data_IF_241670340497
#
_entry.id   IF_241670340497
#
_cell.length_a   1.000
_cell.length_b   1.000
_cell.length_c   1.000
_cell.angle_alpha   90.00
_cell.angle_beta   90.00
_cell.angle_gamma   90.00
#
_symmetry.space_group_name_H-M   'P 1'
#
loop_
_entity.id
_entity.type
_entity.pdbx_description
1 polymer ?
#
# COMPACT_ATOMS: atom_id res chain seq x y z
N UNK A 1 -8.72 -29.29 33.03
CA UNK A 1 -8.63 -29.79 34.49
C UNK A 1 -9.91 -31.46 33.49
N UNK A 2 -11.12 -30.89 32.90
CA UNK A 2 -11.77 -32.50 31.95
C UNK A 2 -11.11 -33.07 31.17
N UNK A 3 -10.12 -32.79 30.28
CA UNK A 3 -9.92 -33.55 29.21
C UNK A 3 -9.00 -34.18 29.82
N UNK A 4 -7.64 -34.34 31.02
CA UNK A 4 -6.41 -35.16 31.01
C UNK A 4 -7.82 -35.93 32.22
N UNK A 5 -8.87 -35.99 32.60
CA UNK A 5 -9.81 -37.44 33.14
C UNK A 5 -10.40 -38.03 32.17
N UNK A 6 -10.78 -37.72 30.96
CA UNK A 6 -10.69 -38.31 29.80
C UNK A 6 -10.01 -39.71 29.59
N UNK A 7 -8.54 -38.68 29.47
CA UNK A 7 -7.76 -39.52 29.27
C UNK A 7 -6.95 -40.94 29.98
N UNK A 8 -7.22 -40.53 30.57
CA UNK A 8 -7.08 -41.82 32.05
C UNK A 8 -8.09 -42.61 32.04
N UNK A 9 -9.25 -42.46 31.51
CA UNK A 9 -9.95 -43.38 31.58
C UNK A 9 -10.32 -44.46 30.73
N UNK A 10 -9.65 -43.84 29.32
CA UNK A 10 -9.76 -44.65 27.98
C UNK A 10 -8.16 -45.68 28.26
N UNK A 11 -7.43 -46.13 28.78
CA UNK A 11 -6.59 -47.15 28.78
C UNK A 11 -6.74 -48.47 29.74
N UNK A 12 -8.38 -48.45 29.93
CA UNK A 12 -8.26 -49.83 31.26
C UNK A 12 -9.73 -50.26 31.27
N UNK A 13 -10.59 -49.85 30.19
CA UNK A 13 -11.68 -50.66 30.46
C UNK A 13 -12.38 -50.50 29.14
N UNK A 14 -13.06 -52.03 28.46
CA UNK A 14 -13.98 -51.65 27.33
C UNK A 14 -15.47 -50.94 27.63
N UNK A 15 -15.79 -50.56 29.21
CA UNK A 15 -17.05 -50.51 29.91
C UNK A 15 -16.96 -48.50 29.25
N UNK A 16 -15.77 -48.07 28.75
CA UNK A 16 -16.01 -46.40 28.62
C UNK A 16 -16.87 -46.24 27.75
N UNK A 17 -16.74 -47.15 26.03
CA UNK A 17 -17.36 -46.46 24.84
C UNK A 17 -19.01 -46.39 25.53
N UNK A 18 -19.81 -47.15 25.84
CA UNK A 18 -21.30 -47.42 26.63
C UNK A 18 -21.72 -46.64 26.97
N UNK A 19 -20.69 -45.99 27.92
CA UNK A 19 -21.51 -44.44 28.78
C UNK A 19 -21.10 -43.52 27.69
N UNK A 20 -20.52 -43.30 26.97
CA UNK A 20 -19.80 -42.18 26.40
C UNK A 20 -20.90 -41.81 25.22
N UNK A 21 -21.47 -43.18 24.70
CA UNK A 21 -22.28 -43.30 23.61
C UNK A 21 -23.76 -43.38 24.18
N UNK A 22 -24.00 -42.71 25.64
CA UNK A 22 -25.54 -42.28 25.55
C UNK A 22 -25.60 -40.93 26.47
N UNK A 23 -24.20 -40.51 26.25
CA UNK A 23 -24.20 -38.87 27.16
C UNK A 23 -24.35 -38.00 25.99
N UNK A 24 -23.79 -38.40 24.68
CA UNK A 24 -22.97 -37.64 23.86
C UNK A 24 -24.41 -37.95 22.66
N UNK A 25 -25.21 -36.75 22.40
CA UNK A 25 -26.60 -36.60 21.66
C UNK A 25 -26.10 -37.43 19.82
N UNK A 26 -26.48 -37.52 19.66
CA UNK A 26 -26.08 -38.57 18.06
C UNK A 26 -25.27 -36.92 16.76
N UNK A 27 -25.84 -35.64 17.18
CA UNK A 27 -25.13 -34.50 16.21
C UNK A 27 -23.57 -34.36 17.26
N UNK A 28 -23.51 -34.02 18.46
CA UNK A 28 -21.97 -34.34 19.21
C UNK A 28 -21.37 -35.62 18.73
N UNK A 29 -21.83 -36.76 18.49
CA UNK A 29 -21.07 -37.94 18.27
C UNK A 29 -20.18 -37.78 16.39
N UNK A 30 -21.13 -37.33 15.69
CA UNK A 30 -21.49 -37.07 14.67
C UNK A 30 -19.86 -35.80 13.95
N UNK A 31 -20.04 -35.06 15.17
CA UNK A 31 -18.50 -33.87 15.30
C UNK A 31 -17.73 -34.37 16.21
N UNK A 32 -17.53 -35.57 16.82
CA UNK A 32 -16.76 -36.23 17.41
C UNK A 32 -15.84 -37.01 16.56
N UNK A 33 -16.34 -37.44 15.67
CA UNK A 33 -15.82 -38.54 14.67
C UNK A 33 -15.51 -37.94 13.77
N UNK A 34 -16.16 -36.69 13.14
CA UNK A 34 -15.15 -36.05 12.46
C UNK A 34 -14.00 -35.06 13.09
N UNK A 35 -14.11 -34.70 13.99
CA UNK A 35 -13.06 -33.99 14.46
C UNK A 35 -11.38 -35.29 14.84
N UNK A 36 -12.03 -36.53 15.01
CA UNK A 36 -11.39 -37.56 15.20
C UNK A 36 -10.40 -37.96 13.98
N UNK A 37 -11.56 -38.06 12.61
CA UNK A 37 -10.88 -37.95 11.76
C UNK A 37 -10.34 -37.37 10.87
N UNK A 38 -10.17 -35.98 11.74
CA UNK A 38 -9.60 -34.58 11.01
C UNK A 38 -8.33 -34.51 11.97
N UNK A 39 -7.69 -35.67 13.13
CA UNK A 39 -6.82 -35.83 13.60
C UNK A 39 -5.42 -35.52 13.03
N UNK A 40 -5.35 -36.55 12.30
CA UNK A 40 -3.98 -36.98 11.44
C UNK A 40 -4.22 -35.81 10.33
N UNK A 41 -4.55 -34.60 9.94
CA UNK A 41 -4.84 -33.74 8.98
C UNK A 41 -4.35 -32.61 10.17
N UNK A 42 -5.05 -32.28 11.05
CA UNK A 42 -4.63 -31.15 12.01
C UNK A 42 -2.87 -31.67 12.68
N UNK A 43 -2.81 -32.82 13.10
CA UNK A 43 -1.32 -32.96 13.18
C UNK A 43 -0.03 -32.99 12.03
N UNK A 44 -0.60 -33.55 10.67
CA UNK A 44 -0.04 -33.23 9.69
C UNK A 44 0.02 -31.47 9.38
N UNK A 45 -0.98 -30.76 9.34
CA UNK A 45 -1.01 -29.21 9.04
C UNK A 45 0.23 -28.57 10.17
N UNK A 46 -0.32 -29.12 11.37
CA UNK A 46 0.91 -28.36 12.76
C UNK A 46 2.20 -29.07 11.88
N UNK A 47 2.39 -30.36 11.77
CA UNK A 47 3.69 -30.20 11.61
C UNK A 47 4.34 -30.03 9.86
N UNK A 48 4.10 -29.38 9.09
CA UNK A 48 4.14 -29.02 8.28
C UNK A 48 4.18 -26.95 8.72
N UNK A 49 3.36 -27.00 9.61
CA UNK A 49 3.44 -25.26 10.38
C UNK A 49 4.28 -25.04 11.12
N UNK A 50 4.81 -25.93 12.06
CA UNK A 50 5.62 -26.11 12.28
C UNK A 50 7.07 -25.53 12.24
N UNK A 51 7.39 -26.47 10.60
CA UNK A 51 8.69 -26.49 9.97
C UNK A 51 8.09 -24.90 9.23
N UNK A 52 6.83 -24.27 8.68
CA UNK A 52 6.80 -22.95 8.01
C UNK A 52 7.00 -22.23 9.27
N UNK A 53 6.59 -21.83 10.32
CA UNK A 53 7.23 -20.91 11.11
C UNK A 53 8.61 -20.60 11.01
N UNK A 54 9.39 -21.79 11.37
CA UNK A 54 11.13 -21.14 11.44
C UNK A 54 10.98 -20.80 10.10
N UNK A 55 10.78 -21.36 8.66
CA UNK A 55 11.06 -20.06 7.82
C UNK A 55 11.02 -18.64 7.59
N UNK A 56 9.51 -18.77 7.98
CA UNK A 56 8.89 -17.58 8.11
C UNK A 56 9.95 -16.59 9.10
N UNK A 57 9.89 -17.06 10.20
CA UNK A 57 10.41 -16.21 11.32
C UNK A 57 11.93 -15.88 10.66
N UNK A 58 12.80 -17.11 10.05
CA UNK A 58 14.10 -16.13 9.47
C UNK A 58 13.94 -15.24 8.42
N UNK A 59 13.36 -15.69 7.75
CA UNK A 59 13.02 -14.69 6.49
C UNK A 59 12.64 -13.01 7.58
N UNK A 60 11.67 -12.87 8.16
CA UNK A 60 11.33 -11.71 8.91
C UNK A 60 13.15 -10.87 9.80
N UNK A 61 13.34 -12.15 10.28
CA UNK A 61 14.92 -11.67 11.12
C UNK A 61 15.65 -11.30 9.98
N UNK A 62 16.33 -11.64 8.95
CA UNK A 62 17.11 -11.70 7.64
C UNK A 62 16.63 -10.20 7.41
N UNK A 63 15.15 -9.98 6.93
CA UNK A 63 14.72 -8.30 6.61
C UNK A 63 15.16 -7.29 7.26
N UNK A 64 14.89 -8.03 8.97
CA UNK A 64 15.15 -7.05 10.08
C UNK A 64 16.45 -6.45 10.19
N UNK A 65 17.42 -7.32 10.03
CA UNK A 65 18.54 -7.02 9.79
C UNK A 65 19.64 -6.68 8.89
N UNK A 66 19.41 -6.47 7.65
CA UNK A 66 19.37 -6.16 6.50
C UNK A 66 18.32 -4.69 5.98
N UNK A 67 17.73 -4.34 7.31
CA UNK A 67 17.29 -2.89 6.36
C UNK A 67 17.66 -2.03 5.86
N UNK A 68 17.17 -1.55 4.92
CA UNK A 68 17.78 -0.55 4.00
C UNK A 68 17.26 1.00 3.98
N UNK A 69 17.42 1.67 5.17
CA UNK A 69 16.70 3.44 5.00
C UNK A 69 16.53 3.96 3.69
N UNK A 70 15.00 4.15 3.25
CA UNK A 70 14.78 4.70 2.08
C UNK A 70 14.36 6.51 2.85
N UNK A 71 15.37 7.06 2.59
CA UNK A 71 15.32 8.55 2.59
C UNK A 71 15.19 9.47 1.94
N UNK A 72 15.73 8.62 0.81
CA UNK A 72 15.40 9.65 -0.66
C UNK A 72 14.50 11.01 -0.82
N UNK A 73 14.25 11.64 -1.61
CA UNK A 73 13.52 12.41 -1.70
C UNK A 73 12.39 11.98 -2.49
N UNK A 74 11.06 12.87 -2.75
CA UNK A 74 9.84 12.37 -2.77
C UNK A 74 9.40 13.24 -3.90
N UNK A 75 9.30 12.67 -5.12
CA UNK A 75 8.35 13.12 -6.41
C UNK A 75 6.95 12.53 -6.58
N UNK A 76 6.46 13.24 -6.37
CA UNK A 76 4.92 12.91 -6.74
C UNK A 76 4.15 13.30 -7.82
N UNK A 77 3.73 12.82 -8.50
CA UNK A 77 3.00 12.99 -9.80
C UNK A 77 1.35 13.26 -9.27
N UNK A 78 1.01 14.50 -9.39
CA UNK A 78 -0.62 14.87 -8.93
C UNK A 78 -1.17 15.53 -9.92
N UNK A 79 -2.25 15.99 -10.47
CA UNK A 79 -3.23 16.38 -11.04
C UNK A 79 -4.49 15.81 -11.70
N UNK A 80 -5.80 16.68 -12.14
CA UNK A 80 -6.88 15.99 -11.65
C UNK A 80 -6.80 14.70 -12.57
N UNK A 81 -7.93 14.09 -12.02
CA UNK A 81 -8.02 12.57 -12.80
C UNK A 81 -8.68 12.64 -14.18
N UNK A 82 -8.24 11.73 -15.00
CA UNK A 82 -8.25 11.27 -16.58
C UNK A 82 -6.90 12.38 -17.16
N UNK A 83 -6.05 12.52 -16.71
CA UNK A 83 -4.90 13.54 -17.42
C UNK A 83 -3.27 12.53 -17.36
N UNK A 84 -3.50 11.53 -17.14
CA UNK A 84 -2.32 10.19 -17.89
C UNK A 84 -1.62 10.55 -16.41
N UNK A 85 -1.80 10.79 -15.29
CA UNK A 85 -0.80 10.98 -14.31
C UNK A 85 -0.48 8.92 -14.14
N UNK A 86 -1.49 8.30 -14.09
CA UNK A 86 -0.71 6.76 -14.13
C UNK A 86 -0.13 6.37 -14.94
N UNK A 87 -0.12 6.92 -16.39
CA UNK A 87 0.62 6.50 -17.46
C UNK A 87 1.93 6.82 -16.90
N UNK A 88 2.39 8.27 -16.57
CA UNK A 88 3.64 8.57 -16.28
C UNK A 88 4.12 7.84 -14.97
N UNK A 89 3.03 7.64 -13.73
CA UNK A 89 3.51 6.67 -13.22
C UNK A 89 3.89 5.10 -13.56
N UNK A 90 3.77 4.82 -14.45
CA UNK A 90 4.22 3.11 -14.84
C UNK A 90 5.07 3.54 -16.07
N UNK A 91 5.01 4.43 -16.85
CA UNK A 91 6.80 5.11 -17.44
C UNK A 91 7.94 5.05 -16.54
N UNK A 92 7.56 5.02 -15.18
CA UNK A 92 8.66 5.56 -14.04
C UNK A 92 9.08 4.41 -13.14
N UNK A 93 8.04 3.04 -13.45
CA UNK A 93 8.02 1.59 -12.84
C UNK A 93 9.36 0.94 -13.98
N UNK A 94 10.18 0.55 -12.80
CA UNK A 94 11.36 -0.19 -13.06
C UNK A 94 12.71 0.59 -13.11
N UNK A 95 12.55 1.89 -13.07
CA UNK A 95 13.59 2.65 -13.25
C UNK A 95 14.85 2.43 -12.24
N UNK A 96 16.03 2.10 -13.08
CA UNK A 96 16.82 1.78 -11.96
C UNK A 96 17.29 2.65 -10.32
N UNK A 97 17.03 4.03 -10.69
CA UNK A 97 17.41 5.12 -10.20
C UNK A 97 16.03 5.63 -8.94
N UNK A 98 14.87 5.07 -9.35
CA UNK A 98 13.69 5.28 -8.76
C UNK A 98 13.25 4.52 -7.59
N UNK A 99 12.66 4.26 -6.41
CA UNK A 99 11.77 3.85 -5.62
C UNK A 99 10.53 3.97 -6.44
N UNK A 100 9.79 3.74 -7.40
CA UNK A 100 8.31 3.41 -7.43
C UNK A 100 7.20 3.18 -6.61
N UNK A 101 6.54 3.94 -5.90
CA UNK A 101 5.35 3.51 -4.98
C UNK A 101 4.58 2.93 -5.59
N UNK A 102 3.95 1.43 -5.54
CA UNK A 102 3.04 1.04 -5.88
C UNK A 102 1.75 0.69 -5.94
N UNK A 103 1.12 2.23 -5.51
CA UNK A 103 -0.13 2.06 -5.43
C UNK A 103 -1.03 4.35 -5.39
N UNK A 104 -1.83 3.97 -5.72
CA UNK A 104 -2.16 5.56 -4.70
C UNK A 104 -1.53 6.48 -3.62
N UNK A 105 -0.83 7.36 -3.37
CA UNK A 105 -0.18 7.90 -1.86
C UNK A 105 -1.27 8.74 -1.59
N UNK A 106 -2.94 7.70 -1.43
CA UNK A 106 -3.60 8.68 -1.04
C UNK A 106 -4.52 8.10 0.31
N UNK A 107 -4.56 8.95 1.42
CA UNK A 107 -5.46 8.36 2.73
C UNK A 107 -6.51 8.32 2.16
N UNK A 108 -7.47 7.28 3.33
CA UNK A 108 -8.55 6.81 3.17
C UNK A 108 -9.85 8.44 2.96
N UNK A 109 -9.78 9.15 2.69
CA UNK A 109 -10.32 10.42 2.32
C UNK A 109 -11.15 10.31 1.68
N UNK A 110 -13.03 11.10 1.35
CA UNK A 110 -14.14 10.37 1.06
C UNK A 110 -13.85 11.15 -0.59
N UNK A 111 -12.69 12.19 -0.85
CA UNK A 111 -12.07 12.88 -1.91
C UNK A 111 -10.84 12.13 -2.27
N UNK A 112 -10.23 10.91 -1.99
CA UNK A 112 -8.78 10.10 -2.13
C UNK A 112 -7.70 10.99 -2.97
N UNK A 113 -8.16 12.69 -2.46
CA UNK A 113 -7.01 13.77 -2.64
C UNK A 113 -6.17 14.19 -1.91
N UNK A 114 -6.30 13.57 -0.08
CA UNK A 114 -5.68 14.90 0.90
C UNK A 114 -4.48 13.87 1.05
N UNK A 115 -3.37 14.80 1.49
CA UNK A 115 -2.26 14.43 2.13
C UNK A 115 -2.36 14.06 3.34
N UNK A 116 -1.56 12.57 3.76
CA UNK A 116 -1.74 12.01 5.59
C UNK A 116 -1.04 13.36 6.41
N UNK A 117 -2.87 13.33 6.98
CA UNK A 117 -2.58 14.30 8.28
C UNK A 117 -2.01 13.26 9.31
N UNK A 118 -0.76 13.58 9.99
CA UNK A 118 -0.11 12.78 11.07
C UNK A 118 -0.04 13.93 12.31
N UNK A 119 -0.31 13.23 13.38
CA UNK A 119 0.38 13.95 14.52
C UNK A 119 1.25 13.42 14.91
N UNK A 120 2.53 14.09 15.37
CA UNK A 120 3.74 13.96 15.86
C UNK A 120 3.98 13.43 17.27
N UNK A 121 2.73 13.26 18.09
CA UNK A 121 2.77 12.99 19.39
C UNK A 121 2.37 11.80 19.48
N UNK A 122 1.57 11.31 18.21
CA UNK A 122 0.30 9.94 18.28
C UNK A 122 1.69 9.18 18.49
N UNK A 123 1.15 7.72 18.12
CA UNK A 123 1.56 6.60 18.42
C UNK A 123 2.22 5.96 17.11
N UNK A 124 3.32 5.31 17.07
CA UNK A 124 3.68 4.80 16.07
C UNK A 124 2.54 4.05 15.04
N UNK A 125 2.01 2.71 15.65
CA UNK A 125 0.93 2.19 15.36
C UNK A 125 -0.42 3.37 14.26
N UNK A 126 -0.99 4.47 15.25
CA UNK A 126 -1.35 5.14 14.54
C UNK A 126 -1.19 5.70 12.83
N UNK A 127 0.37 6.28 13.27
CA UNK A 127 0.67 6.82 11.80
C UNK A 127 0.47 5.49 10.74
N UNK A 128 1.48 4.28 11.68
CA UNK A 128 1.34 3.50 10.62
C UNK A 128 -0.43 3.25 9.57
N UNK A 129 -1.02 2.93 10.04
CA UNK A 129 -2.87 2.29 9.82
C UNK A 129 -3.17 3.64 9.20
N UNK A 130 -3.00 4.60 9.16
CA UNK A 130 -3.14 5.97 7.98
C UNK A 130 -2.17 5.75 6.94
N UNK A 131 -1.23 5.22 6.92
CA UNK A 131 -0.41 4.51 5.58
C UNK A 131 -0.86 3.63 5.41
N UNK A 132 -1.33 2.33 5.50
CA UNK A 132 -1.63 1.12 5.08
C UNK A 132 -2.57 0.97 4.77
N UNK A 133 -3.44 1.85 5.05
CA UNK A 133 -5.03 2.17 4.22
C UNK A 133 -4.64 2.27 2.59
N UNK A 134 -3.45 2.85 1.81
CA UNK A 134 -3.29 2.72 0.80
C UNK A 134 -3.08 1.70 0.16
N UNK A 135 -3.01 0.52 1.03
CA UNK A 135 -2.34 -0.22 0.00
C UNK A 135 -3.41 -1.91 0.69
N UNK A 136 -4.45 -1.93 -0.61
CA UNK A 136 -5.56 -2.92 -0.70
C UNK A 136 -5.12 -4.07 -0.30
N UNK A 137 -5.85 -4.72 0.65
CA UNK A 137 -5.34 -6.47 0.93
C UNK A 137 -6.14 -7.35 -0.41
N UNK A 138 -7.21 -7.13 -1.27
CA UNK A 138 -6.79 -7.25 -2.65
C UNK A 138 -5.65 -7.57 -3.29
N UNK A 139 -4.67 -6.09 -3.59
CA UNK A 139 -3.96 -6.35 -3.91
C UNK A 139 -2.83 -7.54 -3.93
N UNK A 140 -2.55 -7.49 -2.31
CA UNK A 140 -1.43 -8.18 -1.76
C UNK A 140 -2.03 -9.95 -2.02
N UNK A 141 -2.99 -10.30 -1.94
CA UNK A 141 -3.65 -11.45 -2.38
C UNK A 141 -3.74 -11.50 -4.14
N UNK A 142 -3.77 -11.34 -4.55
CA UNK A 142 -4.37 -11.20 -6.17
C UNK A 142 -2.74 -10.98 -7.15
N UNK A 143 -2.15 -9.81 -6.51
CA UNK A 143 -1.32 -9.30 -7.10
C UNK A 143 -1.90 -7.94 -8.06
N UNK A 144 -1.08 -7.08 -8.80
CA UNK A 144 -1.56 -5.60 -9.06
C UNK A 144 -2.29 -5.69 -10.77
N UNK A 145 -3.38 -5.81 -10.75
CA UNK A 145 -3.48 -5.00 -11.86
C UNK A 145 -2.86 -3.54 -12.95
N UNK A 146 -2.89 -3.70 -13.97
CA UNK A 146 -2.12 -3.05 -14.83
C UNK A 146 -3.02 -2.24 -15.75
N UNK A 147 -4.37 -2.35 -15.10
CA UNK A 147 -5.16 -1.33 -16.05
C UNK A 147 -6.75 -2.59 -15.49
N UNK A 148 -7.59 -1.57 -15.80
CA UNK A 148 -8.92 -1.99 -15.69
C UNK A 148 -9.34 -3.39 -16.76
N UNK A 149 -8.97 -2.93 -18.15
CA UNK A 149 -9.14 -3.84 -19.31
C UNK A 149 -7.86 -5.09 -19.05
N UNK A 150 -7.01 -4.65 -18.48
CA UNK A 150 -5.70 -5.35 -18.34
C UNK A 150 -6.25 -7.14 -17.27
N UNK A 151 -5.90 -8.18 -18.08
CA UNK A 151 -5.99 -9.80 -17.30
C UNK A 151 -4.94 -9.97 -17.01
N UNK A 152 -4.15 -9.39 -17.17
CA UNK A 152 -2.19 -9.89 -16.23
C UNK A 152 -2.49 -9.27 -15.24
N UNK A 153 -1.84 -10.37 -14.09
CA UNK A 153 -1.81 -9.87 -12.80
C UNK A 153 -0.08 -9.85 -12.52
N UNK A 154 0.51 -8.60 -11.96
CA UNK A 154 2.31 -8.71 -11.70
C UNK A 154 1.59 -8.83 -9.76
N UNK A 155 2.74 -10.49 -9.59
CA UNK A 155 3.24 -10.60 -8.04
C UNK A 155 3.15 -9.58 -7.60
N UNK A 156 2.63 -9.29 -6.22
CA UNK A 156 2.91 -8.34 -4.98
C UNK A 156 3.01 -8.84 -3.54
N UNK A 157 4.12 -9.80 -3.80
CA UNK A 157 5.14 -10.82 -2.27
C UNK A 157 4.91 -9.87 -1.60
N UNK A 158 3.96 -9.59 -0.42
CA UNK A 158 4.02 -8.19 0.61
C UNK A 158 3.51 -8.74 1.85
N UNK A 159 4.51 -8.14 2.74
CA UNK A 159 4.16 -8.69 3.88
C UNK A 159 3.67 -7.88 5.16
N UNK A 160 2.37 -7.53 5.41
CA UNK A 160 2.35 -6.85 6.67
C UNK A 160 2.95 -6.42 8.01
N UNK A 161 2.75 -7.85 8.40
CA UNK A 161 3.74 -7.77 9.58
C UNK A 161 5.16 -7.33 9.94
N UNK A 162 5.91 -7.80 8.40
CA UNK A 162 7.33 -7.15 8.32
C UNK A 162 7.28 -5.53 8.25
N UNK A 163 6.31 -5.43 7.42
CA UNK A 163 6.13 -3.65 7.36
C UNK A 163 5.82 -2.52 8.86
N UNK A 164 5.38 -3.24 9.55
CA UNK A 164 4.52 -2.90 10.97
C UNK A 164 6.18 -3.38 11.87
N UNK A 165 7.44 -4.20 11.68
CA UNK A 165 8.07 -4.32 12.27
C UNK A 165 9.40 -3.61 11.90
N UNK A 166 9.52 -3.52 10.60
CA UNK A 166 10.38 -2.37 9.76
C UNK A 166 10.35 -0.95 10.39
N UNK A 167 8.71 -0.55 10.17
CA UNK A 167 8.48 0.63 10.65
C UNK A 167 8.69 1.03 11.82
N UNK A 168 8.74 0.43 13.40
CA UNK A 168 8.97 0.16 14.45
C UNK A 168 10.71 1.06 14.43
N UNK A 169 11.11 -0.29 14.16
CA UNK A 169 12.88 -0.63 14.12
C UNK A 169 13.40 0.37 13.35
N UNK A 170 13.05 1.33 12.45
CA UNK A 170 13.46 2.51 11.90
C UNK A 170 13.14 4.07 12.88
N UNK A 171 11.79 3.77 13.32
CA UNK A 171 11.67 4.84 14.19
C UNK A 171 12.40 4.38 15.04
N UNK A 172 12.56 3.69 16.30
CA UNK A 172 13.63 3.01 17.32
C UNK A 172 15.06 4.10 16.99
N UNK A 173 15.57 3.78 15.60
CA UNK A 173 16.78 4.28 15.24
C UNK A 173 17.11 6.03 14.87
N UNK A 174 16.34 6.26 14.78
CA UNK A 174 16.34 8.19 14.44
C UNK A 174 15.91 8.56 15.60
N UNK A 175 16.87 10.05 15.69
CA UNK A 175 16.57 10.63 17.05
C UNK A 175 17.64 12.09 16.21
N UNK A 176 17.06 13.42 16.28
CA UNK A 176 15.35 13.71 16.64
C UNK A 176 14.40 13.26 15.62
N UNK A 177 13.18 12.67 16.45
CA UNK A 177 12.00 12.40 15.56
C UNK A 177 11.04 13.59 14.74
N UNK A 178 10.70 13.51 13.70
CA UNK A 178 10.30 14.74 12.98
C UNK A 178 9.39 14.08 11.72
N UNK A 179 8.09 14.71 11.29
CA UNK A 179 7.74 14.42 10.54
C UNK A 179 8.45 13.67 8.94
N UNK A 180 9.31 13.86 8.78
CA UNK A 180 10.15 13.22 7.26
C UNK A 180 10.42 12.04 7.81
N UNK A 181 11.01 11.62 9.34
CA UNK A 181 11.12 10.36 9.52
C UNK A 181 10.22 9.72 9.98
N UNK A 182 8.93 10.38 10.20
CA UNK A 182 7.71 9.12 10.24
C UNK A 182 7.11 8.74 8.48
N UNK A 183 7.40 9.68 7.70
CA UNK A 183 7.60 9.26 6.43
C UNK A 183 8.29 8.60 5.59
N UNK A 184 9.77 8.52 5.90
CA UNK A 184 10.79 7.81 5.31
C UNK A 184 10.86 6.40 6.32
N UNK A 185 10.28 6.64 7.23
CA UNK A 185 9.87 4.92 8.58
C UNK A 185 8.84 4.22 7.13
N UNK A 186 7.73 5.16 7.05
CA UNK A 186 6.76 4.39 5.97
C UNK A 186 7.39 3.65 4.86
N UNK A 187 8.11 4.63 3.98
CA UNK A 187 8.33 4.23 3.13
C UNK A 187 9.95 3.01 2.89
N UNK A 188 10.58 3.02 3.85
CA UNK A 188 11.40 1.93 4.46
C UNK A 188 10.63 0.69 4.65
N UNK A 189 9.38 0.62 5.41
CA UNK A 189 8.94 -0.24 5.84
C UNK A 189 8.10 -0.78 4.38
N UNK A 190 7.19 0.00 3.30
CA UNK A 190 6.86 0.01 2.49
C UNK A 190 7.88 -1.02 1.49
N UNK A 191 8.84 -0.71 1.25
CA UNK A 191 9.46 -1.44 0.03
C UNK A 191 10.26 -2.26 1.19
N UNK A 192 10.63 -2.33 1.79
CA UNK A 192 11.59 -3.44 2.81
C UNK A 192 10.21 -4.61 3.22
N UNK A 193 9.01 -4.58 3.21
CA UNK A 193 7.90 -5.64 3.32
C UNK A 193 7.75 -6.25 2.00
N UNK A 194 8.47 -5.59 0.74
CA UNK A 194 7.79 -6.36 -0.58
C UNK A 194 9.02 -6.92 -0.87
N UNK A 195 8.74 -8.59 -0.55
CA UNK A 195 10.02 -9.63 -0.60
C UNK A 195 10.48 -9.57 -2.25
N UNK A 196 9.70 -9.53 -3.17
CA UNK A 196 9.91 -9.42 -4.89
C UNK A 196 9.87 -8.32 -5.42
N UNK A 197 10.38 -7.34 -4.60
CA UNK A 197 10.75 -5.80 -4.91
C UNK A 197 12.02 -6.17 -5.78
N UNK A 198 12.09 -5.93 -6.98
CA UNK A 198 13.60 -5.92 -7.86
C UNK A 198 14.53 -4.93 -7.68
N UNK A 199 13.85 -3.85 -7.22
CA UNK A 199 14.63 -2.73 -7.42
C UNK A 199 15.46 -1.85 -6.50
N UNK A 200 16.52 -3.14 -5.49
CA UNK A 200 17.12 -2.65 -3.73
C UNK A 200 18.25 -1.75 -4.08
N UNK A 201 18.71 -1.39 -4.47
CA UNK A 201 19.77 -0.78 -5.15
C UNK A 201 20.12 0.59 -4.40
N UNK A 202 21.21 0.97 -3.58
CA UNK A 202 21.01 1.58 -2.62
C UNK A 202 21.29 3.29 -3.01
N UNK A 203 21.74 3.34 -4.90
CA UNK A 203 22.05 4.49 -5.14
C UNK A 203 20.42 4.79 -5.91
N UNK A 204 19.53 5.65 -5.20
CA UNK A 204 18.14 6.03 -5.23
C UNK A 204 18.09 7.70 -5.28
N UNK A 205 17.14 7.96 -6.55
CA UNK A 205 17.13 10.04 -6.51
C UNK A 205 15.97 10.02 -5.83
N UNK A 206 15.02 9.09 -6.14
CA UNK A 206 14.13 9.86 -5.59
C UNK A 206 12.99 8.25 -5.52
N UNK A 207 11.97 8.88 -4.42
CA UNK A 207 10.80 7.95 -4.06
C UNK A 207 10.09 8.69 -5.44
N UNK A 208 8.89 7.47 -6.15
CA UNK A 208 7.73 8.42 -7.08
C UNK A 208 6.79 7.98 -6.36
N UNK A 209 5.75 8.43 -6.28
CA UNK A 209 4.76 8.37 -6.41
C UNK A 209 2.94 8.77 -7.00
N UNK A 210 2.02 8.04 -6.72
CA UNK A 210 0.91 8.93 -7.58
C UNK A 210 -0.18 9.30 -6.55
N UNK A 211 -0.51 10.89 -6.59
CA UNK A 211 -1.41 11.24 -5.36
C UNK A 211 -2.17 12.27 -6.20
N UNK A 212 -3.33 11.66 -6.88
CA UNK A 212 -4.38 12.19 -7.57
C UNK A 212 -5.19 13.50 -6.98
N UNK A 213 -4.91 14.81 -7.58
CA UNK A 213 -6.23 15.30 -6.99
C UNK A 213 -5.13 16.59 -5.51
N UNK A 214 -3.96 16.64 -5.41
CA UNK A 214 -3.40 16.77 -4.35
C UNK A 214 -3.30 18.38 -4.44
N UNK A 215 -2.99 18.57 -5.92
CA UNK A 215 -2.76 20.16 -6.41
C UNK A 215 -4.01 20.93 -5.86
N UNK A 216 -5.29 20.01 -5.85
CA UNK A 216 -6.75 20.99 -5.99
C UNK A 216 -6.61 21.52 -4.52
N UNK A 217 -5.90 20.39 -3.57
CA UNK A 217 -5.46 21.53 -2.10
C UNK A 217 -4.50 22.32 -1.92
N UNK A 218 -4.22 23.79 -1.25
CA UNK A 218 -3.26 24.06 -1.22
C UNK A 218 -2.42 24.11 -0.26
N UNK A 219 -3.32 23.68 0.90
CA UNK A 219 -2.63 23.62 2.43
C UNK A 219 -1.85 22.36 2.41
N UNK A 220 -2.81 21.13 1.63
CA UNK A 220 -1.88 19.71 1.56
C UNK A 220 -0.40 19.96 0.62
N UNK A 221 -0.48 20.32 -0.21
CA UNK A 221 0.53 20.92 -1.45
C UNK A 221 1.42 21.44 -0.22
N UNK A 222 1.62 22.36 0.42
CA UNK A 222 2.43 23.27 1.91
C UNK A 222 2.99 22.09 2.49
N UNK A 223 2.18 21.30 3.03
CA UNK A 223 2.71 20.66 3.92
C UNK A 223 3.50 19.05 3.24
N UNK A 224 3.17 18.87 2.15
CA UNK A 224 4.19 17.92 1.65
C UNK A 224 5.72 18.49 1.63
N UNK A 225 5.39 20.00 0.65
CA UNK A 225 6.89 20.15 0.82
C UNK A 225 7.90 21.32 1.85
N UNK A 226 6.77 21.20 3.40
CA UNK A 226 7.19 21.42 4.76
C UNK A 226 8.24 20.26 5.12
N UNK A 227 7.36 19.16 4.85
CA UNK A 227 8.25 17.79 5.23
C UNK A 227 8.92 17.40 3.96
N UNK A 228 9.06 17.56 2.44
CA UNK A 228 9.87 17.09 1.36
C UNK A 228 10.58 18.60 1.20
N UNK A 229 11.11 19.18 1.72
CA UNK A 229 11.75 20.32 1.17
C UNK A 229 12.38 20.30 -0.28
N UNK A 230 13.07 19.13 -0.46
CA UNK A 230 14.14 18.60 -1.55
C UNK A 230 12.92 17.83 -2.37
N UNK A 231 11.90 17.88 -2.14
CA UNK A 231 10.73 17.10 -2.88
C UNK A 231 10.66 17.50 -4.56
N UNK A 232 9.44 16.84 -5.10
CA UNK A 232 9.61 17.21 -6.55
C UNK A 232 8.18 17.05 -6.77
N UNK A 233 7.39 17.62 -7.55
CA UNK A 233 5.69 17.91 -8.02
C UNK A 233 6.27 17.44 -9.66
N UNK A 234 5.32 16.86 -9.83
CA UNK A 234 5.04 16.71 -11.43
C UNK A 234 3.64 16.48 -11.61
N UNK A 235 3.33 17.51 -12.54
CA UNK A 235 1.53 18.02 -12.82
C UNK A 235 1.34 17.11 -14.51
N UNK A 236 0.44 16.53 -14.85
CA UNK A 236 0.29 16.59 -16.17
C UNK A 236 -1.02 17.59 -16.39
N UNK A 237 -0.92 18.22 -17.68
CA UNK A 237 -2.24 19.10 -18.28
C UNK A 237 -2.20 18.19 -19.32
N UNK A 238 -3.49 18.00 -19.60
CA UNK A 238 -4.26 17.61 -20.97
C UNK A 238 -5.42 18.64 -21.42
N UNK A 239 -5.35 18.27 -22.42
CA UNK A 239 -6.39 19.65 -23.43
C UNK A 239 -7.61 19.43 -23.06
N UNK A 240 -8.29 20.56 -22.48
CA UNK A 240 -9.03 20.34 -22.30
C UNK A 240 -10.30 19.34 -22.66
N UNK A 241 -10.54 19.80 -23.70
CA UNK A 241 -11.40 18.69 -24.78
C UNK A 241 -11.39 17.84 -24.83
N UNK A 242 -9.75 16.57 -24.95
CA UNK A 242 -9.39 15.64 -24.32
C UNK A 242 -9.70 14.89 -23.19
N UNK A 243 -9.65 15.85 -22.39
CA UNK A 243 -9.58 15.38 -20.66
C UNK A 243 -10.93 15.26 -20.47
N UNK A 244 -12.21 16.12 -21.15
CA UNK A 244 -13.42 16.12 -20.97
C UNK A 244 -14.31 15.16 -21.83
N UNK A 245 -13.41 14.39 -22.88
CA UNK A 245 -14.18 13.33 -23.54
C UNK A 245 -13.77 11.96 -22.45
N UNK A 246 -12.72 12.12 -22.07
CA UNK A 246 -12.48 11.21 -21.36
C UNK A 246 -12.64 11.13 -19.93
N UNK A 247 -12.65 11.80 -19.43
CA UNK A 247 -13.47 11.85 -17.94
C UNK A 247 -14.94 12.21 -17.87
N UNK A 248 -16.31 12.64 -18.75
CA UNK A 248 -16.71 12.28 -18.28
C UNK A 248 -17.37 10.97 -19.09
N UNK A 249 -17.01 10.10 -19.77
CA UNK A 249 -17.03 8.75 -20.02
C UNK A 249 -17.02 7.81 -18.63
N UNK A 250 -15.58 8.08 -17.77
CA UNK A 250 -15.30 7.56 -16.53
C UNK A 250 -16.44 7.94 -15.71
N UNK A 251 -16.58 9.39 -15.41
CA UNK A 251 -17.10 9.71 -14.15
C UNK A 251 -17.90 10.96 -14.51
N UNK A 252 -19.54 10.23 -14.70
CA UNK A 252 -20.41 11.07 -15.25
C UNK A 252 -21.17 11.98 -14.42
N UNK A 253 -21.21 11.30 -13.44
CA UNK A 253 -21.78 11.66 -12.14
C UNK A 253 -21.39 12.83 -11.68
N UNK A 254 -19.65 13.29 -12.03
CA UNK A 254 -19.08 14.07 -11.51
C UNK A 254 -19.14 15.32 -12.55
N UNK A 255 -18.90 14.79 -13.75
CA UNK A 255 -18.03 15.84 -15.07
C UNK A 255 -18.72 15.49 -16.13
N UNK A 256 -20.37 14.78 -15.78
CA UNK A 256 -21.55 14.98 -17.08
C UNK A 256 -21.76 16.36 -17.10
N UNK A 257 -21.84 17.18 -16.87
CA UNK A 257 -21.56 18.61 -17.31
C UNK A 257 -20.37 19.45 -17.64
N UNK A 258 -20.42 20.04 -18.63
CA UNK A 258 -19.28 20.49 -19.58
C UNK A 258 -18.79 21.87 -19.16
N UNK A 259 -20.04 22.86 -17.98
CA UNK A 259 -19.58 23.83 -17.84
C UNK A 259 -18.53 24.05 -16.22
N UNK A 260 -19.30 22.48 -15.47
CA UNK A 260 -18.76 22.41 -13.73
C UNK A 260 -17.50 21.65 -14.45
N UNK A 261 -17.46 20.48 -15.21
CA UNK A 261 -16.15 19.69 -15.37
C UNK A 261 -15.08 20.80 -15.90
N UNK A 262 -15.23 21.56 -16.41
CA UNK A 262 -14.50 22.69 -17.07
C UNK A 262 -13.92 23.93 -16.07
N UNK A 263 -14.64 24.17 -15.29
CA UNK A 263 -14.22 24.98 -13.94
C UNK A 263 -13.18 23.69 -13.00
N UNK A 264 -13.70 22.49 -12.87
CA UNK A 264 -12.60 21.70 -12.21
C UNK A 264 -11.42 21.52 -12.82
N UNK A 265 -11.58 21.94 -14.59
CA UNK A 265 -10.24 21.50 -14.83
C UNK A 265 -9.52 23.13 -15.11
N UNK A 266 -9.99 24.11 -15.23
CA UNK A 266 -9.58 25.11 -14.64
C UNK A 266 -8.57 25.85 -12.99
N UNK A 267 -9.33 24.63 -12.68
CA UNK A 267 -9.22 25.20 -11.04
C UNK A 267 -8.20 24.29 -10.92
N UNK A 268 -7.95 23.00 -11.37
CA UNK A 268 -6.27 22.39 -11.62
C UNK A 268 -5.27 22.82 -12.22
N UNK A 269 -5.51 23.50 -13.34
CA UNK A 269 -4.39 24.18 -14.31
C UNK A 269 -4.56 25.24 -13.13
N UNK A 270 -5.20 26.19 -12.49
CA UNK A 270 -4.91 27.70 -12.29
C UNK A 270 -3.64 26.66 -10.70
N UNK A 271 -3.88 25.73 -9.97
CA UNK A 271 -3.75 25.47 -8.64
C UNK A 271 -2.14 25.21 -9.15
N UNK A 272 -1.69 23.98 -9.91
CA UNK A 272 -0.39 24.18 -10.77
C UNK A 272 0.49 25.20 -11.07
N UNK A 273 -0.59 26.27 -11.06
CA UNK A 273 0.30 27.37 -11.83
C UNK A 273 0.93 28.43 -10.78
N UNK A 274 0.07 28.17 -9.87
CA UNK A 274 0.25 29.27 -8.50
C UNK A 274 1.24 28.82 -7.50
N UNK A 275 1.56 26.74 -7.43
CA UNK A 275 2.37 26.09 -7.47
C UNK A 275 3.61 26.04 -7.81
N UNK A 276 4.00 26.11 -8.87
CA UNK A 276 5.18 26.45 -9.88
C UNK A 276 5.61 28.02 -9.93
N UNK A 277 4.87 29.23 -9.39
CA UNK A 277 4.71 30.21 -8.92
C UNK A 277 5.85 30.08 -7.89
N UNK A 278 5.23 29.32 -6.95
CA UNK A 278 5.65 29.62 -5.18
C UNK A 278 6.97 28.58 -5.46
N UNK A 279 7.23 27.31 -5.59
CA UNK A 279 7.61 26.70 -5.36
C UNK A 279 9.18 26.41 -6.13
N UNK A 280 8.93 27.16 -7.63
CA UNK A 280 10.06 27.22 -8.42
C UNK A 280 9.99 25.68 -9.36
N UNK A 281 11.58 25.24 -9.59
CA UNK A 281 11.34 24.12 -10.16
C UNK A 281 11.19 23.25 -9.66
N UNK A 282 10.78 23.28 -8.24
CA UNK A 282 10.42 21.72 -7.47
C UNK A 282 9.34 21.74 -8.49
N UNK A 283 8.35 22.08 -9.22
CA UNK A 283 7.15 21.74 -9.71
C UNK A 283 7.65 21.51 -11.11
N UNK A 284 7.22 20.24 -11.92
CA UNK A 284 7.03 20.22 -13.12
C UNK A 284 6.19 20.32 -13.70
N UNK A 285 5.85 20.75 -14.80
CA UNK A 285 4.51 20.87 -15.37
C UNK A 285 4.80 19.75 -17.16
N UNK A 286 3.98 18.98 -17.16
CA UNK A 286 4.57 17.98 -18.45
C UNK A 286 2.77 18.43 -19.25
N UNK A 287 3.25 18.56 -20.40
CA UNK A 287 1.76 18.38 -21.81
C UNK A 287 1.64 16.75 -21.77
N UNK A 288 0.36 16.38 -21.65
CA UNK A 288 0.23 14.76 -21.73
C UNK A 288 0.02 14.67 -23.06
N UNK A 289 -0.20 15.58 -24.42
CA UNK A 289 0.00 15.19 -25.67
C UNK A 289 1.82 15.15 -25.91
N UNK A 290 2.70 15.83 -25.17
CA UNK A 290 3.88 15.76 -25.95
C UNK A 290 4.57 14.40 -24.73
N UNK A 291 3.73 14.21 -23.93
CA UNK A 291 4.22 12.44 -23.20
C UNK A 291 3.88 11.59 -24.14
N UNK A 292 2.77 11.53 -25.09
CA UNK A 292 2.70 10.59 -25.99
C UNK A 292 3.26 10.68 -26.92
N UNK A 293 3.47 11.71 -27.88
CA UNK A 293 4.36 11.87 -28.98
C UNK A 293 5.40 11.57 -29.18
N UNK A 294 6.12 12.16 -28.19
CA UNK A 294 7.86 12.27 -27.59
C UNK A 294 8.34 12.10 -26.22
N UNK A 295 7.75 10.71 -25.85
CA UNK A 295 7.95 10.00 -24.63
C UNK A 295 9.52 10.44 -23.96
N UNK A 296 10.15 9.73 -25.13
CA UNK A 296 11.86 9.38 -24.81
C UNK A 296 12.21 11.27 -24.10
N UNK A 297 11.65 11.99 -25.11
CA UNK A 297 12.31 13.82 -24.67
C UNK A 297 11.68 14.42 -23.45
N UNK A 298 10.22 13.77 -23.26
CA UNK A 298 9.68 14.61 -21.53
C UNK A 298 10.38 14.19 -20.37
#
# INVERSE_FOLDING_TARGET
>A
MIYQFIKKLDAKNKIGKRIISRLITEEKRIKLERYLKDGPRRKMIRQVSDAGTSHLEDILQICLQHISPVTAPLSLVSQISCSGGLLLGRLLDGHSKLHAYPHAFSVDAPDKSSWPTIDIKGKPEEWLNIFSKSIPATGIREGFKQGEEDNARFPFIYLPILERQLFIKYLESVQPLNMRQIFDAHMTACFGAWLNYQNHGLDKKFVTAYAPGLTLQNQDLNNFFEIYPDGRLISIIRDPVHWFASVSRREPQIYGDIESALGHWKKSVRGIMEAREKFGDRVCIIQFESLIDRTESV
#
